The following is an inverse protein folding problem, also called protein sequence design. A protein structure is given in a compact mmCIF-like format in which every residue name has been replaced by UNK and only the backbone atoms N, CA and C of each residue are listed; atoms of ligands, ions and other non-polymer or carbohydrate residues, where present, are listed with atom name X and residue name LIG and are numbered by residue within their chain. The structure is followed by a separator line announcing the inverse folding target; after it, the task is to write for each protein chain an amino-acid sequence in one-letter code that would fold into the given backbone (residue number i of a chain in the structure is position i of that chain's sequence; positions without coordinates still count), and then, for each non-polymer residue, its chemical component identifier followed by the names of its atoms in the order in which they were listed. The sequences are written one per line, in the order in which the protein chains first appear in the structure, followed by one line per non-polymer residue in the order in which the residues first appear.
data_IF_699980645323
#
_entry.id   IF_699980645323
#
_cell.length_a   1.000
_cell.length_b   1.000
_cell.length_c   1.000
_cell.angle_alpha   90.00
_cell.angle_beta   90.00
_cell.angle_gamma   90.00
#
_symmetry.space_group_name_H-M   'P 1'
#
loop_
_entity.id
_entity.type
_entity.pdbx_description
1 polymer ?
#
# COMPACT_ATOMS: atom_id res chain seq x y z
N UNK A 1 -11.68 -5.88 4.70
CA UNK A 1 -12.53 -5.25 4.81
C UNK A 1 -14.13 -5.76 5.41
N UNK A 2 -14.77 -6.93 4.73
CA UNK A 2 -15.87 -7.16 5.18
C UNK A 2 -15.56 -7.70 6.92
N UNK A 3 -13.94 -8.48 7.46
CA UNK A 3 -14.09 -8.57 8.67
C UNK A 3 -13.94 -7.79 9.46
N UNK A 4 -13.52 -6.00 9.17
CA UNK A 4 -13.78 -5.35 10.26
C UNK A 4 -15.09 -4.82 9.99
N UNK A 5 -15.51 -4.45 8.92
CA UNK A 5 -17.21 -4.15 9.29
C UNK A 5 -18.24 -5.38 10.25
N UNK A 6 -18.18 -5.94 9.81
CA UNK A 6 -18.71 -7.06 10.20
C UNK A 6 -18.73 -6.91 12.03
N UNK A 7 -17.31 -6.80 12.31
CA UNK A 7 -17.20 -6.25 14.37
C UNK A 7 -17.66 -4.94 14.19
N UNK A 8 -17.23 -4.02 13.55
CA UNK A 8 -17.21 -2.24 13.62
C UNK A 8 -19.04 -1.95 14.13
N UNK A 9 -19.71 -2.65 12.75
CA UNK A 9 -21.30 -2.57 13.50
C UNK A 9 -21.67 -2.33 15.00
N UNK A 10 -21.09 -3.49 15.92
CA UNK A 10 -21.48 -3.83 17.05
C UNK A 10 -21.16 -2.43 18.02
N UNK A 11 -20.37 -1.57 17.37
CA UNK A 11 -19.67 -0.12 18.28
C UNK A 11 -20.27 0.75 17.55
N UNK A 12 -20.94 0.90 16.72
CA UNK A 12 -21.81 2.08 15.88
C UNK A 12 -22.75 1.92 16.63
N UNK A 13 -23.27 3.02 17.26
CA UNK A 13 -25.03 3.84 17.93
C UNK A 13 -25.84 3.01 17.32
N UNK A 14 -26.73 2.40 17.51
CA UNK A 14 -27.87 1.95 16.83
C UNK A 14 -27.57 0.67 16.10
N UNK A 15 -26.59 0.36 16.19
CA UNK A 15 -26.24 -1.30 15.69
C UNK A 15 -26.48 -1.41 13.97
N UNK A 16 -26.03 -0.33 13.00
CA UNK A 16 -26.65 -0.26 11.59
C UNK A 16 -26.51 -1.35 11.11
N UNK A 17 -27.49 -1.86 9.96
CA UNK A 17 -26.88 -3.10 9.21
C UNK A 17 -26.22 -2.40 7.82
N UNK A 18 -24.82 -3.02 7.17
CA UNK A 18 -23.94 -2.81 6.84
C UNK A 18 -24.73 -3.62 4.80
N UNK A 19 -24.40 -2.46 4.11
CA UNK A 19 -24.67 -3.23 2.35
C UNK A 19 -22.98 -2.73 1.95
N UNK A 20 -22.58 -3.76 1.36
CA UNK A 20 -20.85 -3.53 0.82
C UNK A 20 -21.43 -3.12 -0.81
N UNK A 21 -21.05 -2.40 -1.70
CA UNK A 21 -20.85 -1.89 -3.01
C UNK A 21 -19.46 -1.60 -2.98
N UNK A 22 -19.26 -2.59 -4.82
CA UNK A 22 -17.94 -2.07 -4.86
C UNK A 22 -18.00 -1.58 -6.32
N UNK A 23 -16.75 -0.58 -6.58
CA UNK A 23 -16.91 0.65 -7.14
C UNK A 23 -15.53 0.47 -8.02
N UNK A 24 -15.43 -0.67 -8.73
CA UNK A 24 -13.97 -0.90 -9.38
C UNK A 24 -13.98 0.37 -11.00
N UNK A 25 -12.29 0.28 -10.75
CA UNK A 25 -12.23 1.58 -12.16
C UNK A 25 -11.49 2.58 -11.89
N UNK A 26 -10.04 3.01 -12.44
CA UNK A 26 -9.10 3.75 -12.07
C UNK A 26 -8.29 3.51 -11.24
N UNK A 27 -7.93 2.81 -10.96
CA UNK A 27 -7.06 1.90 -9.80
C UNK A 27 -7.23 3.04 -8.38
N UNK A 28 -8.93 2.96 -8.18
CA UNK A 28 -9.52 3.38 -7.58
C UNK A 28 -10.14 4.88 -7.58
N UNK A 29 -9.90 5.77 -8.35
CA UNK A 29 -10.21 6.92 -8.15
C UNK A 29 -11.80 6.94 -8.82
N UNK A 30 -12.27 6.30 -9.74
CA UNK A 30 -13.60 6.38 -9.50
C UNK A 30 -14.34 6.36 -8.43
N UNK A 31 -14.18 5.68 -7.66
CA UNK A 31 -14.81 5.06 -6.04
C UNK A 31 -14.36 6.64 -4.99
N UNK A 32 -13.03 6.97 -5.43
CA UNK A 32 -12.58 8.17 -4.75
C UNK A 32 -13.98 9.60 -4.94
N UNK A 33 -13.73 9.85 -6.17
CA UNK A 33 -14.37 10.61 -6.97
C UNK A 33 -15.92 11.01 -6.77
N UNK A 34 -16.28 9.44 -7.03
CA UNK A 34 -17.69 9.52 -6.10
C UNK A 34 -17.89 9.77 -4.75
N UNK A 35 -17.18 9.08 -3.61
CA UNK A 35 -17.26 9.52 -2.24
C UNK A 35 -16.82 10.98 -1.79
N UNK A 36 -16.08 11.24 -2.82
CA UNK A 36 -15.96 12.83 -2.69
C UNK A 36 -16.83 14.41 -3.10
N UNK A 37 -17.90 13.98 -4.22
CA UNK A 37 -18.53 14.65 -4.99
C UNK A 37 -20.14 14.56 -4.93
N UNK A 38 -20.31 12.81 -4.82
CA UNK A 38 -21.63 12.44 -4.90
C UNK A 38 -22.53 11.91 -3.21
N UNK A 39 -21.52 10.96 -2.63
CA UNK A 39 -21.92 10.38 -1.64
C UNK A 39 -22.78 11.11 -0.86
N UNK A 40 -23.80 10.84 0.06
CA UNK A 40 -24.42 11.63 1.10
C UNK A 40 -23.43 11.58 2.01
N UNK A 41 -23.64 13.08 2.69
CA UNK A 41 -22.46 13.81 3.54
C UNK A 41 -23.47 13.35 4.87
N UNK A 42 -24.13 12.44 5.41
CA UNK A 42 -25.05 12.14 6.38
C UNK A 42 -24.17 11.17 7.30
N UNK A 43 -23.56 10.98 6.93
CA UNK A 43 -22.78 9.73 8.16
C UNK A 43 -23.14 8.24 7.55
N UNK A 44 -23.99 8.09 6.63
CA UNK A 44 -24.38 6.35 6.04
C UNK A 44 -23.49 6.24 5.23
N UNK A 45 -22.24 6.78 4.58
CA UNK A 45 -21.36 5.90 3.70
C UNK A 45 -20.01 6.10 4.26
N UNK A 46 -19.33 5.05 4.48
CA UNK A 46 -18.15 4.69 5.11
C UNK A 46 -17.48 3.91 3.38
N UNK A 47 -16.22 4.38 3.35
CA UNK A 47 -15.26 3.97 2.04
C UNK A 47 -14.15 3.45 2.32
N UNK A 48 -13.27 2.38 2.12
CA UNK A 48 -12.31 1.77 1.73
C UNK A 48 -11.29 2.38 0.97
N UNK A 49 -11.38 2.99 0.79
CA UNK A 49 -10.19 4.04 -0.72
C UNK A 49 -8.91 3.24 -0.88
N UNK A 50 -8.81 2.95 -1.86
CA UNK A 50 -7.26 3.16 -2.61
C UNK A 50 -6.16 3.68 -1.39
N UNK A 51 -5.33 3.13 -0.87
CA UNK A 51 -4.13 3.48 -0.56
C UNK A 51 -3.09 4.59 -1.46
N UNK A 52 -3.15 4.14 -2.54
CA UNK A 52 -2.33 5.07 -4.00
C UNK A 52 -2.65 6.69 -3.80
N UNK A 53 -4.72 6.91 -3.32
CA UNK A 53 -5.31 8.37 -3.38
C UNK A 53 -4.17 9.80 -3.56
N UNK A 54 -3.22 9.84 -2.71
CA UNK A 54 -2.51 10.58 -1.86
C UNK A 54 -1.62 11.09 -3.08
N UNK A 55 -0.80 10.17 -2.82
CA UNK A 55 0.55 9.44 -4.47
C UNK A 55 -0.06 10.17 -5.52
N UNK A 56 -1.62 9.65 -5.92
CA UNK A 56 -1.89 9.82 -7.42
C UNK A 56 -2.13 11.33 -7.78
N UNK A 57 -3.03 11.94 -6.38
CA UNK A 57 -3.50 13.62 -6.57
C UNK A 57 -2.04 14.52 -6.80
N UNK A 58 -0.76 14.13 -6.28
CA UNK A 58 0.32 14.58 -6.44
C UNK A 58 0.68 14.72 -8.17
N UNK A 59 1.00 13.02 -8.26
CA UNK A 59 1.30 12.42 -9.26
C UNK A 59 0.81 12.61 -10.43
N UNK A 60 -0.32 12.53 -10.88
CA UNK A 60 -1.45 12.92 -11.99
C UNK A 60 -1.54 13.91 -12.10
N UNK A 61 -2.19 14.58 -10.84
CA UNK A 61 -2.39 16.42 -10.64
C UNK A 61 -3.83 16.68 -12.02
N UNK A 62 -4.62 16.14 -12.29
CA UNK A 62 -5.75 16.31 -12.45
C UNK A 62 -6.67 14.82 -12.10
N UNK A 63 -7.01 14.96 -10.85
CA UNK A 63 -8.00 14.20 -9.97
C UNK A 63 -9.13 15.02 -9.80
N UNK A 64 -10.27 13.91 -9.45
CA UNK A 64 -11.74 14.67 -9.14
C UNK A 64 -12.18 15.07 -7.65
N UNK A 65 -10.85 14.52 -6.71
CA UNK A 65 -11.00 14.47 -5.22
C UNK A 65 -9.70 15.51 -4.59
N UNK A 66 -10.12 15.09 -3.20
CA UNK A 66 -9.11 16.22 -2.68
C UNK A 66 -8.50 15.11 -1.08
N UNK A 67 -8.07 14.36 -1.50
CA UNK A 67 -7.45 13.60 -0.17
C UNK A 67 -7.29 14.13 1.38
N UNK A 68 -7.23 14.95 1.64
CA UNK A 68 -7.06 15.94 2.70
C UNK A 68 -8.31 16.48 3.12
N UNK A 69 -9.73 16.37 2.47
CA UNK A 69 -10.94 16.40 2.90
C UNK A 69 -11.36 15.89 3.29
N UNK A 70 -10.95 14.77 3.03
CA UNK A 70 -11.58 13.00 3.61
C UNK A 70 -11.81 13.07 5.01
N UNK A 71 -12.89 12.51 5.57
CA UNK A 71 -12.69 12.82 6.61
C UNK A 71 -12.66 10.91 6.77
N UNK A 72 -11.10 10.60 7.56
CA UNK A 72 -10.56 9.55 7.75
C UNK A 72 -10.85 8.99 9.31
N UNK A 73 -11.44 7.61 9.37
CA UNK A 73 -12.08 7.44 10.39
C UNK A 73 -10.67 6.06 11.07
N UNK A 74 -9.74 5.80 9.91
CA UNK A 74 -8.64 4.80 11.03
C UNK A 74 -8.34 4.02 10.17
N UNK A 75 -6.80 3.53 10.06
CA UNK A 75 -6.18 2.70 9.01
C UNK A 75 -5.95 1.18 10.07
N UNK A 76 -6.44 0.34 9.67
CA UNK A 76 -6.47 -1.63 10.26
C UNK A 76 -5.38 -1.69 10.12
N UNK A 77 -4.95 -1.83 9.24
CA UNK A 77 -3.49 -2.63 8.96
C UNK A 77 -2.07 -1.50 7.91
N UNK A 78 -1.06 -1.69 8.16
CA UNK A 78 -0.29 -0.95 7.26
C UNK A 78 -0.59 -2.33 5.92
N UNK A 79 0.44 -1.38 4.92
CA UNK A 79 0.24 -2.40 3.30
C UNK A 79 2.05 -2.26 3.05
N UNK A 80 3.16 -3.21 4.01
CA UNK A 80 4.26 -2.91 4.04
C UNK A 80 4.25 -3.70 2.70
N UNK A 81 5.28 -3.03 1.58
CA UNK A 81 5.60 -3.32 0.54
C UNK A 81 6.80 -4.22 0.45
N UNK A 82 7.02 -5.37 0.06
CA UNK A 82 7.93 -6.09 -0.19
C UNK A 82 8.55 -6.84 -1.49
N UNK A 83 9.74 -6.21 -1.99
CA UNK A 83 10.41 -6.41 -3.60
C UNK A 83 11.25 -7.77 -3.22
N UNK A 84 10.42 -8.95 -3.66
CA UNK A 84 11.57 -9.82 -3.68
C UNK A 84 11.93 -10.59 -5.46
N UNK A 85 13.02 -11.32 -5.57
CA UNK A 85 13.68 -12.13 -6.56
C UNK A 85 13.65 -13.55 -6.96
N UNK A 86 13.47 -14.23 -7.50
CA UNK A 86 13.57 -15.59 -7.74
C UNK A 86 14.59 -16.16 -7.60
N UNK A 87 15.26 -17.53 -6.65
CA UNK A 87 16.18 -17.85 -6.44
C UNK A 87 17.12 -18.58 -7.47
N UNK A 88 16.45 -18.09 -9.24
CA UNK A 88 17.43 -18.67 -10.35
C UNK A 88 18.09 -17.15 -10.41
N UNK A 89 18.40 -16.27 -9.79
CA UNK A 89 18.55 -15.27 -10.28
C UNK A 89 20.21 -14.94 -9.85
N UNK A 90 20.55 -15.72 -8.93
CA UNK A 90 21.73 -15.79 -7.69
C UNK A 90 21.55 -14.36 -6.44
N UNK A 91 20.73 -13.55 -7.22
CA UNK A 91 20.68 -12.15 -5.87
C UNK A 91 20.36 -13.10 -4.37
N UNK A 92 20.99 -12.59 -3.53
CA UNK A 92 20.68 -13.17 -2.26
C UNK A 92 20.39 -11.94 -1.08
N UNK A 93 21.00 -10.80 -1.65
CA UNK A 93 20.70 -9.57 -0.63
C UNK A 93 20.67 -8.16 -1.93
N UNK A 94 20.30 -6.62 -1.38
CA UNK A 94 20.28 -5.59 -2.48
C UNK A 94 21.78 -5.31 -3.10
N UNK A 95 22.64 -5.83 -2.25
CA UNK A 95 24.03 -5.72 -2.78
C UNK A 95 24.30 -6.40 -4.03
N UNK A 96 23.91 -7.95 -3.51
CA UNK A 96 23.67 -8.20 -5.27
C UNK A 96 23.25 -8.17 -6.38
N UNK A 97 22.14 -7.47 -6.40
CA UNK A 97 21.01 -7.27 -7.06
C UNK A 97 21.87 -5.58 -7.96
N UNK A 98 22.21 -4.63 -6.87
CA UNK A 98 23.67 -3.78 -7.54
C UNK A 98 24.89 -4.48 -8.29
N UNK A 99 24.58 -5.50 -8.06
CA UNK A 99 26.33 -6.26 -8.99
C UNK A 99 25.66 -6.99 -10.34
N UNK A 100 24.48 -6.86 -10.68
CA UNK A 100 23.72 -8.18 -11.54
C UNK A 100 23.93 -7.99 -12.97
N UNK A 101 24.65 -8.52 -13.47
CA UNK A 101 25.36 -8.24 -14.83
C UNK A 101 23.96 -8.46 -15.83
N UNK A 102 23.00 -9.03 -15.37
CA UNK A 102 21.40 -9.66 -16.44
C UNK A 102 20.10 -8.94 -15.17
N UNK A 103 19.29 -7.64 -16.30
CA UNK A 103 18.46 -7.14 -15.87
C UNK A 103 17.55 -8.42 -14.62
N UNK A 104 17.09 -7.80 -13.47
CA UNK A 104 15.97 -8.74 -12.67
C UNK A 104 14.88 -7.63 -13.66
N UNK A 105 13.72 -8.80 -14.00
CA UNK A 105 13.05 -8.74 -14.68
C UNK A 105 11.38 -8.49 -13.79
N UNK A 106 10.68 -7.61 -13.52
CA UNK A 106 9.52 -7.61 -12.88
C UNK A 106 8.51 -7.77 -12.81
N UNK A 107 7.40 -8.48 -12.86
CA UNK A 107 6.47 -8.43 -12.88
C UNK A 107 4.72 -7.50 -12.29
N UNK A 108 4.09 -6.57 -12.95
CA UNK A 108 3.76 -5.93 -12.75
C UNK A 108 2.00 -5.88 -13.25
N UNK A 109 0.74 -5.51 -12.58
CA UNK A 109 -0.26 -5.37 -13.05
C UNK A 109 -0.53 -4.09 -13.80
N UNK A 110 0.21 -3.31 -13.71
CA UNK A 110 0.11 -1.63 -14.42
C UNK A 110 0.95 -0.89 -14.19
N UNK A 111 1.36 0.26 -15.38
CA UNK A 111 2.19 0.78 -14.24
C UNK A 111 1.55 2.26 -13.27
N UNK A 112 0.45 1.96 -12.87
CA UNK A 112 -0.11 3.33 -11.90
C UNK A 112 -0.09 2.05 -10.31
N UNK A 113 0.36 1.01 -10.64
CA UNK A 113 -0.06 -0.22 -9.54
C UNK A 113 1.56 -0.40 -8.65
N UNK A 114 1.51 0.00 -7.18
CA UNK A 114 2.91 0.06 -6.46
C UNK A 114 3.89 -1.32 -6.46
N UNK A 115 3.57 -2.41 -7.50
CA UNK A 115 4.34 -3.23 -7.95
C UNK A 115 5.01 -2.90 -9.06
N UNK A 116 4.52 -1.90 -9.89
CA UNK A 116 5.23 -1.41 -10.90
C UNK A 116 6.41 -0.13 -10.43
N UNK A 117 5.46 0.80 -9.36
CA UNK A 117 6.47 1.97 -8.60
C UNK A 117 7.27 1.50 -8.12
N UNK A 118 6.92 0.71 -7.14
CA UNK A 118 8.74 0.42 -6.13
C UNK A 118 9.69 -0.34 -6.92
N UNK A 119 9.52 -1.55 -7.86
CA UNK A 119 10.99 -1.35 -8.39
C UNK A 119 11.71 -0.77 -9.46
N UNK A 120 10.37 0.27 -10.34
CA UNK A 120 11.26 1.57 -10.75
C UNK A 120 12.03 2.05 -10.05
N UNK A 121 11.10 2.40 -9.32
CA UNK A 121 11.89 3.91 -8.26
C UNK A 121 13.50 3.38 -7.70
N UNK A 122 13.01 1.89 -7.29
CA UNK A 122 14.23 1.15 -6.67
C UNK A 122 15.22 1.09 -7.78
N UNK A 123 15.27 0.66 -8.88
CA UNK A 123 15.68 0.53 -10.08
C UNK A 123 16.64 2.09 -10.45
N UNK A 124 15.87 3.26 -10.20
CA UNK A 124 16.63 3.80 -10.93
C UNK A 124 17.15 5.05 -10.07
N UNK A 125 16.79 5.13 -8.14
CA UNK A 125 17.57 5.59 -7.75
C UNK A 125 18.87 4.83 -6.73
N UNK A 126 18.88 3.81 -7.13
CA UNK A 126 20.07 2.82 -6.34
C UNK A 126 20.68 2.49 -7.84
N UNK A 127 20.22 2.84 -8.53
CA UNK A 127 21.44 2.04 -9.76
C UNK A 127 21.09 0.59 -10.65
N UNK A 128 20.42 -0.08 -10.37
CA UNK A 128 19.85 -1.46 -10.68
C UNK A 128 19.58 -1.65 -11.77
N UNK A 129 19.92 -2.43 -12.45
CA UNK A 129 19.41 -3.37 -13.97
C UNK A 129 18.11 -3.93 -13.57
N UNK A 130 17.51 -3.25 -13.29
CA UNK A 130 15.65 -3.79 -13.40
C UNK A 130 15.05 -3.71 -14.79
N UNK A 131 14.47 -4.16 -14.98
CA UNK A 131 13.14 -4.17 -16.30
C UNK A 131 12.01 -4.61 -15.72
N UNK A 132 10.97 -3.72 -15.30
CA UNK A 132 9.41 -3.96 -15.12
C UNK A 132 8.15 -4.04 -16.65
N UNK A 133 8.17 -5.73 -16.50
CA UNK A 133 6.94 -5.70 -17.27
C UNK A 133 5.22 -5.48 -16.79
N UNK A 134 4.55 -4.78 -17.22
CA UNK A 134 3.35 -4.61 -16.82
C UNK A 134 2.66 -5.13 -17.84
N UNK A 135 0.51 -5.19 -17.37
CA UNK A 135 -0.04 -5.79 -18.12
C UNK A 135 -0.60 -7.26 -17.31
N UNK A 136 0.21 -7.90 -16.51
CA UNK A 136 -0.61 -8.69 -15.71
C UNK A 136 -1.90 -8.54 -15.42
N UNK A 137 -2.99 -9.62 -15.47
CA UNK A 137 -3.91 -9.23 -14.62
C UNK A 137 -4.13 -9.44 -13.36
N UNK A 138 -3.15 -9.68 -12.48
CA UNK A 138 -3.02 -9.41 -11.19
C UNK A 138 -2.00 -10.46 -10.72
N UNK A 139 -1.97 -10.58 -9.02
CA UNK A 139 -0.89 -11.23 -8.46
C UNK A 139 -0.38 -13.25 -8.80
N UNK A 140 -1.78 -13.43 -9.21
CA UNK A 140 -1.65 -14.54 -9.73
C UNK A 140 -0.97 -14.97 -10.91
N UNK A 141 -1.20 -14.41 -11.81
CA UNK A 141 -0.46 -14.49 -13.10
C UNK A 141 0.49 -14.14 -12.53
N UNK A 142 1.35 -13.84 -11.96
CA UNK A 142 2.62 -12.57 -12.21
C UNK A 142 3.29 -13.89 -11.25
N UNK A 143 2.84 -14.70 -10.26
CA UNK A 143 2.99 -15.47 -9.31
C UNK A 143 3.65 -17.02 -10.87
N UNK A 144 2.27 -17.38 -11.22
CA UNK A 144 3.28 -18.04 -12.70
C UNK A 144 4.00 -17.84 -13.29
N UNK A 145 4.11 -16.30 -13.83
CA UNK A 145 5.13 -15.53 -14.43
C UNK A 145 6.82 -15.72 -14.18
N UNK A 146 6.81 -15.79 -12.57
CA UNK A 146 7.64 -16.37 -11.83
C UNK A 146 7.90 -17.81 -11.56
N UNK A 147 7.14 -18.58 -11.79
CA UNK A 147 7.19 -20.36 -11.51
C UNK A 147 7.65 -20.55 -12.96
N UNK A 148 7.35 -19.60 -14.40
CA UNK A 148 7.95 -20.26 -15.63
C UNK A 148 9.22 -19.40 -16.05
N UNK A 149 9.61 -18.42 -15.14
CA UNK A 149 10.72 -17.82 -15.51
C UNK A 149 10.85 -16.74 -16.69
N UNK A 150 9.58 -16.37 -16.93
CA UNK A 150 8.98 -15.40 -17.12
C UNK A 150 9.65 -14.04 -17.10
N UNK A 151 8.73 -13.70 -15.44
CA UNK A 151 9.79 -12.63 -14.64
C UNK A 151 10.65 -12.94 -13.88
N UNK A 152 11.37 -12.53 -13.19
CA UNK A 152 12.88 -13.08 -11.96
C UNK A 152 12.27 -12.04 -10.49
N UNK A 153 10.90 -11.06 -10.83
CA UNK A 153 10.69 -11.00 -9.31
C UNK A 153 9.69 -10.26 -9.51
N UNK A 154 9.03 -9.82 -8.12
CA UNK A 154 7.86 -8.96 -7.89
C UNK A 154 8.17 -7.87 -6.58
N UNK A 155 7.52 -6.92 -6.73
CA UNK A 155 7.23 -6.36 -5.48
C UNK A 155 5.54 -6.56 -5.20
N UNK A 156 5.46 -7.00 -3.83
CA UNK A 156 3.94 -7.06 -3.32
C UNK A 156 3.75 -6.90 -1.87
N UNK A 157 2.65 -6.62 -1.52
CA UNK A 157 2.47 -6.51 0.39
C UNK A 157 2.78 -7.66 0.63
N UNK A 158 2.93 -7.69 1.48
CA UNK A 158 3.55 -9.12 3.15
C UNK A 158 2.62 -9.50 3.07
N UNK A 159 1.68 -9.35 3.62
CA UNK A 159 0.40 -9.84 3.85
C UNK A 159 -0.17 -11.34 2.32
N UNK A 160 -0.15 -10.34 1.90
CA UNK A 160 -0.08 -11.28 0.09
C UNK A 160 1.19 -12.43 -0.16
N UNK A 161 2.32 -11.83 0.04
CA UNK A 161 3.17 -12.81 0.20
C UNK A 161 3.07 -13.81 0.69
N UNK A 162 2.97 -13.79 2.22
CA UNK A 162 2.11 -14.68 3.51
C UNK A 162 1.25 -15.30 2.95
N UNK A 163 0.25 -14.81 2.89
CA UNK A 163 -1.05 -15.71 2.08
C UNK A 163 -1.03 -16.47 1.16
N UNK A 164 -0.22 -16.13 0.10
CA UNK A 164 -0.04 -16.63 -1.64
C UNK A 164 1.01 -17.44 -1.83
N UNK A 165 1.99 -17.08 -1.21
CA UNK A 165 3.33 -17.72 -1.69
C UNK A 165 4.22 -17.68 -0.46
N UNK A 166 3.48 -17.97 1.13
CA UNK A 166 4.23 -18.31 1.87
C UNK A 166 5.36 -19.40 2.07
N UNK A 167 4.93 -20.59 1.11
CA UNK A 167 5.62 -21.61 0.26
C UNK A 167 6.77 -21.27 0.26
N UNK A 168 6.78 -20.77 -0.93
CA UNK A 168 8.15 -19.80 -1.36
C UNK A 168 9.17 -19.68 -0.10
N UNK A 169 8.71 -18.61 0.50
CA UNK A 169 9.50 -17.79 1.39
C UNK A 169 10.39 -19.33 2.64
N UNK A 170 9.26 -20.06 2.63
CA UNK A 170 9.86 -21.01 3.77
C UNK A 170 10.50 -21.74 2.88
N UNK A 171 10.11 -22.22 1.06
CA UNK A 171 11.69 -22.70 0.62
C UNK A 171 12.81 -22.30 0.42
N UNK A 172 13.04 -20.92 0.42
CA UNK A 172 13.88 -20.78 -0.15
C UNK A 172 13.69 -19.63 -1.12
N UNK A 173 12.45 -20.36 -2.66
CA UNK A 173 12.70 -19.80 -3.78
C UNK A 173 12.01 -18.51 -3.67
N UNK A 174 12.23 -17.57 -2.99
CA UNK A 174 12.13 -16.32 -2.78
C UNK A 174 13.14 -15.93 -1.95
N UNK A 175 13.52 -14.80 -2.53
CA UNK A 175 14.72 -13.73 -1.58
C UNK A 175 13.89 -12.26 -1.14
N UNK A 176 13.68 -11.72 0.02
CA UNK A 176 13.16 -10.29 0.30
C UNK A 176 15.03 -9.56 -0.31
N UNK A 177 15.01 -8.43 -1.07
CA UNK A 177 15.89 -7.59 -1.00
C UNK A 177 15.72 -6.39 -0.87
N UNK A 178 14.47 -5.63 -0.83
CA UNK A 178 13.92 -4.48 -0.27
C UNK A 178 12.41 -4.51 0.28
N UNK A 179 12.71 -3.89 1.31
CA UNK A 179 11.12 -3.52 2.02
C UNK A 179 11.00 -1.72 1.52
N UNK A 180 9.28 -1.43 1.85
CA UNK A 180 8.84 -0.20 1.23
C UNK A 180 8.09 -0.07 1.95
N UNK A 181 7.86 1.13 2.88
CA UNK A 181 7.16 1.74 4.01
C UNK A 181 7.60 2.43 4.68
N UNK A 182 6.93 2.92 5.41
CA UNK A 182 7.81 4.44 6.45
C UNK A 182 8.36 3.93 7.62
N UNK A 183 8.23 3.00 7.95
CA UNK A 183 9.00 1.98 9.01
C UNK A 183 9.35 0.80 8.76
N UNK A 184 10.56 0.36 8.79
CA UNK A 184 11.12 -1.07 8.25
C UNK A 184 10.34 -2.02 9.18
N UNK A 185 9.84 -3.46 8.93
CA UNK A 185 9.47 -4.41 9.82
C UNK A 185 10.47 -5.61 10.37
N UNK A 186 10.55 -5.74 11.60
CA UNK A 186 11.45 -7.09 11.89
C UNK A 186 11.51 -8.05 11.38
N UNK A 187 10.20 -8.75 11.16
CA UNK A 187 9.74 -9.73 10.49
C UNK A 187 9.56 -10.25 9.02
N UNK A 188 10.73 -9.37 8.34
CA UNK A 188 10.60 -9.83 7.10
C UNK A 188 11.95 -9.78 6.60
N UNK A 189 12.61 -10.84 7.03
CA UNK A 189 14.31 -11.55 6.66
C UNK A 189 14.19 -11.58 4.91
N UNK A 190 15.19 -11.54 4.66
CA UNK A 190 15.58 -11.87 3.37
C UNK A 190 15.68 -13.42 2.36
N UNK A 191 15.54 -14.20 3.77
CA UNK A 191 15.39 -15.87 3.32
C UNK A 191 17.16 -16.36 4.08
N UNK A 192 18.07 -15.14 4.20
CA UNK A 192 19.18 -16.13 4.89
C UNK A 192 19.27 -15.53 5.85
N UNK A 193 18.08 -15.48 6.69
CA UNK A 193 18.24 -14.74 8.37
C UNK A 193 18.34 -13.25 8.44
N UNK A 194 19.35 -12.22 7.17
CA UNK A 194 19.25 -11.22 7.57
C UNK A 194 18.26 -10.07 7.38
N UNK A 195 18.03 -8.94 8.07
CA UNK A 195 16.95 -8.27 7.97
C UNK A 195 17.12 -7.50 6.88
N UNK A 196 15.56 -7.27 5.65
CA UNK A 196 15.82 -7.15 4.53
C UNK A 196 15.73 -5.52 4.94
N UNK A 197 16.40 -4.81 3.87
CA UNK A 197 16.75 -3.23 3.83
C UNK A 197 15.25 -2.21 3.46
N UNK A 198 15.16 -1.08 4.53
CA UNK A 198 14.04 -0.40 4.23
C UNK A 198 14.46 0.56 3.08
N UNK A 199 13.82 0.71 1.88
CA UNK A 199 14.54 1.66 1.03
C UNK A 199 14.46 3.09 1.57
N UNK A 200 13.68 3.34 2.55
CA UNK A 200 13.64 4.67 3.14
C UNK A 200 15.22 5.15 3.84
N UNK A 201 15.86 4.09 4.25
CA UNK A 201 16.96 4.48 4.70
C UNK A 201 18.41 4.21 3.42
N UNK A 202 18.14 4.20 2.80
CA UNK A 202 18.40 4.25 1.18
C UNK A 202 18.87 5.72 0.78
N UNK A 203 18.54 6.14 0.80
CA UNK A 203 18.12 7.75 0.56
C UNK A 203 19.96 8.46 0.73
N UNK A 204 20.07 8.47 -0.27
CA UNK A 204 21.50 9.44 0.03
C UNK A 204 21.58 10.62 0.24
N UNK A 205 20.54 11.91 0.03
CA UNK A 205 19.62 13.15 0.23
C UNK A 205 18.74 13.15 0.85
N UNK A 206 18.09 14.55 1.28
CA UNK A 206 17.24 14.82 1.81
C UNK A 206 15.57 14.32 0.50
N UNK A 207 15.95 14.72 -0.30
CA UNK A 207 15.66 15.06 -1.93
C UNK A 207 14.84 13.37 -1.99
N UNK A 208 15.73 12.47 -1.65
CA UNK A 208 15.44 11.36 -2.35
C UNK A 208 14.64 10.26 -1.30
N UNK A 209 15.01 10.95 0.15
CA UNK A 209 14.36 10.58 1.33
C UNK A 209 12.91 11.19 0.93
N UNK A 210 12.63 12.25 0.94
CA UNK A 210 11.07 12.92 0.33
C UNK A 210 10.55 12.01 -0.61
N UNK A 211 11.23 11.93 -2.03
CA UNK A 211 10.49 10.77 -3.10
C UNK A 211 10.15 9.50 -2.19
N UNK A 212 11.12 9.11 -1.46
CA UNK A 212 10.84 7.97 -1.31
C UNK A 212 9.72 7.52 -0.60
N UNK A 213 9.65 8.37 0.32
CA UNK A 213 8.36 8.76 1.64
C UNK A 213 7.30 8.89 0.68
N UNK A 214 6.84 9.55 -0.18
CA UNK A 214 6.24 9.98 -0.93
C UNK A 214 5.55 8.67 -1.99
N UNK A 215 6.46 7.86 -2.28
CA UNK A 215 5.94 6.29 -2.74
C UNK A 215 6.09 5.74 -1.91
N UNK A 216 6.39 5.52 -0.54
CA UNK A 216 5.95 4.54 0.46
C UNK A 216 4.60 5.36 1.05
N UNK A 217 4.18 6.32 0.44
CA UNK A 217 2.83 6.83 1.33
C UNK A 217 1.53 5.99 1.01
N UNK A 218 1.58 4.85 0.43
CA UNK A 218 0.54 3.75 -0.24
C UNK A 218 1.16 2.95 1.33
N UNK A 219 1.72 2.60 1.77
CA UNK A 219 1.96 1.50 2.70
C UNK A 219 1.26 2.44 4.00
N UNK A 220 1.39 3.86 4.29
CA UNK A 220 0.88 4.59 5.84
C UNK A 220 -0.33 4.62 5.44
N UNK A 221 -0.98 4.84 4.57
CA UNK A 221 -2.19 4.80 4.62
C UNK A 221 -2.87 3.60 4.30
N UNK A 222 -2.20 2.75 4.25
CA UNK A 222 -2.81 1.26 3.77
C UNK A 222 -4.64 0.96 3.76
N UNK A 223 -4.62 0.33 4.68
CA UNK A 223 -6.33 -0.28 4.93
C UNK A 223 -7.32 0.77 5.17
N UNK A 224 -7.20 1.88 5.04
CA UNK A 224 -8.13 2.85 5.26
C UNK A 224 -9.08 2.73 5.36
N UNK A 225 -9.70 3.50 6.21
CA UNK A 225 -11.40 3.81 6.27
C UNK A 225 -11.73 5.52 6.05
N UNK A 226 -12.15 5.85 5.28
CA UNK A 226 -12.83 7.17 5.14
C UNK A 226 -14.61 7.71 5.08
N UNK A 227 -14.87 8.66 5.27
CA UNK A 227 -16.30 8.62 5.33
C UNK A 227 -16.39 10.31 3.94
N UNK A 228 -17.04 10.76 3.10
CA UNK A 228 -17.35 12.14 2.45
C UNK A 228 -16.49 12.98 3.29
N UNK A 229 -16.03 14.63 2.36
CA UNK A 229 -16.75 15.66 3.47
C UNK A 229 -17.45 16.20 3.95
N UNK A 230 -17.35 17.02 4.66
CA UNK A 230 -18.53 17.67 5.10
C UNK A 230 -19.59 16.94 5.87
N UNK A 231 -19.14 15.35 6.44
CA UNK A 231 -20.44 14.82 6.99
C UNK A 231 -20.03 15.27 8.82
N UNK A 232 -21.25 15.65 9.23
CA UNK A 232 -21.01 15.84 10.90
C UNK A 232 -19.64 15.48 11.55
N UNK A 233 -19.49 16.73 12.56
CA UNK A 233 -18.01 15.75 13.42
C UNK A 233 -18.66 15.36 14.14
N UNK A 234 -19.52 15.71 14.79
CA UNK A 234 -20.25 14.34 15.64
C UNK A 234 -20.19 12.83 15.39
N UNK A 235 -20.62 12.52 14.38
CA UNK A 235 -20.76 11.75 13.70
C UNK A 235 -19.29 11.11 12.87
N UNK A 236 -18.80 12.04 12.39
CA UNK A 236 -17.14 11.41 12.06
C UNK A 236 -16.45 10.95 13.29
N UNK A 237 -17.26 11.79 14.56
CA UNK A 237 -16.39 11.57 15.81
C UNK A 237 -16.57 9.98 16.61
N UNK A 238 -17.74 9.98 16.14
CA UNK A 238 -19.01 9.16 16.67
C UNK A 238 -18.13 7.11 15.92
N UNK A 239 -17.65 7.40 14.38
CA UNK A 239 -17.45 6.78 13.53
C UNK A 239 -16.12 6.22 14.02
N UNK A 240 -15.37 7.42 14.76
CA UNK A 240 -13.79 6.86 15.08
C UNK A 240 -13.91 6.19 15.90
N UNK A 241 -14.12 6.37 17.24
CA UNK A 241 -14.46 6.16 18.36
C UNK A 241 -15.26 4.03 18.26
N UNK A 242 -16.05 3.81 17.38
CA UNK A 242 -16.18 2.84 16.91
C UNK A 242 -15.22 1.78 16.39
N UNK A 243 -14.54 2.81 15.28
CA UNK A 243 -13.16 1.82 14.69
C UNK A 243 -12.09 1.79 15.90
N UNK A 244 -12.10 2.82 16.67
CA UNK A 244 -10.51 2.68 18.02
C UNK A 244 -11.21 1.10 18.80
N UNK A 245 -12.63 1.11 18.94
CA UNK A 245 -13.10 0.15 19.94
C UNK A 245 -13.35 -1.23 18.90
N UNK A 246 -13.16 -1.40 17.33
CA UNK A 246 -13.41 -2.41 16.81
C UNK A 246 -12.13 -3.15 17.01
N UNK A 247 -10.92 -2.17 16.85
CA UNK A 247 -9.31 -2.03 16.68
C UNK A 247 -8.89 -3.19 18.08
N UNK A 248 -9.36 -3.23 18.95
CA UNK A 248 -9.16 -3.53 20.68
C UNK A 248 -10.19 -5.14 20.83
N UNK A 249 -11.40 -4.93 20.23
CA UNK A 249 -12.59 -6.19 20.29
C UNK A 249 -12.06 -7.40 20.41
N UNK A 250 -11.90 -8.15 21.36
CA UNK A 250 -11.20 -9.52 21.45
C UNK A 250 -11.94 -10.14 20.34
N UNK A 251 -13.25 -10.26 19.98
CA UNK A 251 -13.81 -11.13 19.05
C UNK A 251 -13.52 -10.67 17.70
N UNK A 252 -12.92 -9.58 16.99
CA UNK A 252 -12.42 -8.86 15.85
C UNK A 252 -11.06 -9.62 15.68
N UNK A 253 -10.27 -9.61 16.51
CA UNK A 253 -9.25 -9.91 16.94
C UNK A 253 -8.63 -11.67 16.64
N UNK A 254 -9.90 -12.00 17.36
CA UNK A 254 -9.85 -13.72 16.98
C UNK A 254 -9.86 -13.97 15.93
N UNK A 255 -11.26 -13.35 15.09
CA UNK A 255 -11.23 -13.47 13.75
C UNK A 255 -10.70 -13.05 12.79
N UNK A 256 -10.24 -11.90 12.79
CA UNK A 256 -8.63 -11.95 12.08
C UNK A 256 -7.75 -12.34 12.45
N UNK A 257 -7.01 -13.09 13.30
CA UNK A 257 -5.78 -14.13 13.38
C UNK A 257 -6.23 -15.51 12.86
N UNK A 258 -7.47 -16.29 12.93
CA UNK A 258 -7.88 -17.27 12.32
C UNK A 258 -7.90 -16.93 10.67
N UNK A 259 -8.10 -15.70 10.72
CA UNK A 259 -7.96 -15.45 8.41
C UNK A 259 -6.71 -14.96 8.20
N UNK A 260 -5.41 -14.93 8.95
CA UNK A 260 -4.32 -14.70 9.18
C UNK A 260 -4.10 -13.09 8.39
N UNK A 261 -4.97 -12.38 9.28
CA UNK A 261 -4.94 -10.47 8.94
C UNK A 261 -4.20 -10.08 9.68
N UNK A 262 -3.20 -9.33 9.16
CA UNK A 262 -2.54 -8.60 9.95
C UNK A 262 -3.28 -7.22 10.52
N UNK A 263 -2.74 -6.94 11.72
CA UNK A 263 -3.86 -5.75 12.61
C UNK A 263 -2.71 -4.86 12.86
N UNK A 264 -2.82 -3.93 12.48
CA UNK A 264 -2.04 -2.89 12.84
C UNK A 264 -2.11 -1.57 12.60
N UNK A 265 -3.36 -1.33 13.75
CA UNK A 265 -4.02 0.11 13.57
C UNK A 265 -3.60 1.57 13.97
N UNK A 266 -4.02 2.50 13.17
CA UNK A 266 -3.73 3.97 13.79
C UNK A 266 -5.14 3.96 13.75
N UNK A 267 -5.15 5.64 14.44
CA UNK A 267 -6.52 6.07 15.28
C UNK A 267 -6.94 7.34 13.50
N UNK A 268 -8.05 7.53 13.63
CA UNK A 268 -7.90 8.77 12.68
C UNK A 268 -7.66 10.22 12.48
N UNK A 269 -7.34 10.37 13.61
CA UNK A 269 -6.52 12.22 13.82
C UNK A 269 -4.81 11.39 12.98
N UNK A 270 -4.10 10.79 13.21
CA UNK A 270 -2.60 10.02 12.48
C UNK A 270 -3.11 9.98 11.10
N UNK A 271 -4.09 9.34 10.81
CA UNK A 271 -4.21 8.62 9.19
C UNK A 271 -4.47 10.49 8.30
N UNK A 272 -5.33 11.38 9.21
CA UNK A 272 -5.66 12.79 8.75
C UNK A 272 -4.21 13.38 8.27
N UNK A 273 -3.31 13.64 10.06
CA UNK A 273 -2.09 13.98 9.68
C UNK A 273 -1.34 13.75 8.32
N UNK A 274 -1.49 12.03 8.24
CA UNK A 274 -0.40 11.42 7.11
C UNK A 274 -0.90 11.89 5.78
N UNK A 275 -2.25 11.43 5.48
CA UNK A 275 -2.69 12.28 4.26
C UNK A 275 -2.28 13.78 3.60
N UNK A 276 -2.66 14.75 4.92
CA UNK A 276 -2.65 16.15 4.99
C UNK A 276 -0.83 16.06 4.39
N UNK A 277 -0.06 15.74 5.03
CA UNK A 277 1.69 15.68 5.05
C UNK A 277 1.76 15.13 3.93
N UNK A 278 1.77 14.20 2.92
CA UNK A 278 1.73 13.39 2.00
C UNK A 278 1.54 14.40 0.55
N UNK A 279 -0.18 14.98 0.48
CA UNK A 279 -0.53 16.16 -0.10
C UNK A 279 0.32 17.51 -0.36
N UNK A 280 1.31 17.47 1.06
CA UNK A 280 1.75 18.92 1.18
C UNK A 280 3.31 19.04 0.19
N UNK A 281 3.64 17.61 -0.17
CA UNK A 281 4.90 17.41 -0.76
C UNK A 281 5.51 18.69 -2.06
N UNK A 282 6.47 19.36 -1.87
CA UNK A 282 6.75 20.38 -3.00
C UNK A 282 6.93 20.16 -4.04
N UNK A 283 6.36 20.73 -4.59
CA UNK A 283 5.88 20.53 -6.51
C UNK A 283 7.21 20.38 -6.95
N UNK A 284 8.28 20.87 -6.82
CA UNK A 284 9.55 20.26 -7.63
C UNK A 284 10.11 19.04 -7.23
N UNK A 285 9.46 18.45 -5.93
CA UNK A 285 10.16 16.84 -5.60
C UNK A 285 8.65 16.44 -6.01
N UNK A 286 7.71 16.40 -6.46
CA UNK A 286 6.75 15.84 -7.23
C UNK A 286 6.92 16.10 -9.02
N UNK A 287 7.64 16.96 -9.37
CA UNK A 287 8.08 16.79 -10.32
C UNK A 287 9.79 15.57 -10.43
N UNK A 288 10.04 15.75 -9.93
CA UNK A 288 11.40 14.68 -10.09
C UNK A 288 10.68 13.47 -9.88
N UNK A 289 9.71 13.25 -8.66
CA UNK A 289 9.47 11.61 -8.19
C UNK A 289 8.75 11.17 -9.66
N UNK A 290 7.89 12.46 -10.76
CA UNK A 290 7.04 12.09 -11.59
C UNK A 290 8.23 11.48 -13.06
N UNK A 291 9.43 12.09 -13.57
CA UNK A 291 10.22 11.70 -13.71
C UNK A 291 11.01 10.86 -13.34
N UNK A 292 10.92 10.43 -12.21
CA UNK A 292 11.00 8.99 -12.18
C UNK A 292 10.59 7.54 -12.69
N UNK A 293 9.59 7.90 -12.56
CA UNK A 293 8.43 7.15 -13.06
C UNK A 293 7.80 7.38 -14.75
N UNK A 294 8.65 8.36 -15.94
CA UNK A 294 8.85 8.60 -16.99
C UNK A 294 7.34 8.94 -17.31
N UNK A 295 6.75 9.95 -16.15
CA UNK A 295 5.34 10.83 -16.34
C UNK A 295 5.46 12.29 -16.84
N UNK A 296 4.92 12.55 -17.78
CA UNK A 296 4.85 13.78 -18.12
C UNK A 296 4.03 15.12 -17.40
#
# INVERSE_FOLDING_TARGET
SRTVMKHLVKHIPGKPNFILQFMPGGGGQKAAGYVYNVAPRNGARLAKLSNMLPAFQLLRGNVKYDVSKLNYIGRAASMQYVTMVWHTTGVKSLKDAAKAKKPIIFGASGVSQSNYIVPTVMGKLLGLNVKVVAGYPGTAAINKALEQGEVTGRAGAWSSWISKAGHWIKSGQVVAIAQSGLEKSGDIKNGYGQATPLLLDLAKNDDERAILKLFASDAAVGRNFSMPPGVPKARVKAMCRAFDATMTDKAFLADAKKRKLIIEPKPCEWLSKTAAEIVATPKPLVKKARALLGWK
#
